data_IF_727841838323
#
_entry.id   IF_727841838323
#
_cell.length_a   1.000
_cell.length_b   1.000
_cell.length_c   1.000
_cell.angle_alpha   90.00
_cell.angle_beta   90.00
_cell.angle_gamma   90.00
#
_symmetry.space_group_name_H-M   'P 1'
#
loop_
_entity.id
_entity.type
_entity.pdbx_description
1 polymer ?
#
# COMPACT_ATOMS: atom_id res chain seq x y z
N UNK A 1 33.32 -10.00 -24.58
CA UNK A 1 32.29 -10.13 -23.14
C UNK A 1 33.04 -9.07 -22.69
N UNK A 2 31.83 -8.33 -21.84
CA UNK A 2 32.21 -7.02 -20.88
C UNK A 2 31.58 -7.38 -19.23
N UNK A 3 32.27 -7.60 -18.47
CA UNK A 3 31.48 -7.61 -16.72
C UNK A 3 30.65 -6.54 -16.78
N UNK A 4 29.65 -6.25 -16.21
CA UNK A 4 28.94 -5.35 -16.27
C UNK A 4 28.11 -5.07 -14.93
N UNK A 5 27.79 -4.31 -14.21
CA UNK A 5 26.86 -4.19 -12.95
C UNK A 5 25.55 -3.87 -13.44
N UNK A 6 24.24 -4.50 -13.51
CA UNK A 6 23.10 -4.18 -14.01
C UNK A 6 22.08 -3.44 -12.71
N UNK A 7 21.55 -2.26 -12.85
CA UNK A 7 21.36 -1.14 -11.93
C UNK A 7 20.27 -0.73 -12.42
N UNK A 8 19.04 -1.11 -11.46
CA UNK A 8 17.79 -0.55 -12.00
C UNK A 8 17.56 0.77 -10.80
N UNK A 9 17.14 1.71 -11.14
CA UNK A 9 16.74 3.04 -10.66
C UNK A 9 15.63 3.86 -10.69
N UNK A 10 15.21 4.69 -10.17
CA UNK A 10 14.46 6.25 -10.70
C UNK A 10 15.07 7.01 -9.90
N UNK A 11 14.59 8.25 -10.89
CA UNK A 11 15.48 9.42 -10.31
C UNK A 11 14.33 10.82 -10.07
N UNK A 12 14.65 11.35 -9.22
CA UNK A 12 13.63 12.17 -8.74
C UNK A 12 13.32 13.48 -9.50
N UNK A 13 13.93 13.69 -10.67
CA UNK A 13 13.45 14.59 -11.81
C UNK A 13 12.80 13.83 -12.93
N UNK A 14 12.90 12.75 -12.97
CA UNK A 14 12.29 12.07 -14.23
C UNK A 14 11.64 10.55 -13.81
N UNK A 15 10.38 10.78 -14.22
CA UNK A 15 9.44 9.94 -13.90
C UNK A 15 9.98 8.60 -14.78
N UNK A 16 9.75 6.98 -14.29
CA UNK A 16 10.33 6.07 -15.10
C UNK A 16 11.11 5.42 -13.79
N UNK A 17 11.62 3.92 -14.21
CA UNK A 17 12.01 2.54 -13.85
C UNK A 17 13.30 2.77 -15.29
N UNK A 18 14.66 2.98 -14.51
CA UNK A 18 15.50 3.22 -15.30
C UNK A 18 16.53 1.32 -15.13
N UNK A 19 16.46 0.53 -16.26
CA UNK A 19 17.46 -0.16 -16.10
C UNK A 19 19.23 1.00 -16.77
N UNK A 20 20.22 0.44 -15.99
CA UNK A 20 21.76 1.16 -16.16
C UNK A 20 22.58 -0.16 -16.28
N UNK A 21 23.20 -0.68 -17.43
CA UNK A 21 24.45 -1.01 -17.41
C UNK A 21 25.57 0.07 -17.43
N UNK A 22 26.52 -0.39 -16.48
CA UNK A 22 27.72 -0.28 -15.82
C UNK A 22 28.69 -0.84 -15.90
N UNK A 23 29.99 -0.49 -16.83
CA UNK A 23 31.07 -1.72 -16.94
C UNK A 23 31.69 -1.60 -15.43
N UNK A 24 32.05 -2.84 -15.07
CA UNK A 24 32.51 -3.19 -14.09
C UNK A 24 33.96 -2.74 -13.34
N UNK A 25 34.51 -2.41 -14.65
CA UNK A 25 36.47 -1.98 -14.73
C UNK A 25 36.33 -0.73 -14.97
N UNK A 26 35.56 0.26 -15.44
CA UNK A 26 36.34 1.71 -15.82
C UNK A 26 34.68 2.26 -15.32
N UNK A 27 33.56 2.12 -14.57
CA UNK A 27 32.31 2.45 -14.65
C UNK A 27 31.76 3.36 -15.77
N UNK A 28 31.80 3.24 -16.58
CA UNK A 28 31.28 4.06 -18.00
C UNK A 28 30.17 3.17 -17.86
N UNK A 29 28.70 4.20 -18.19
CA UNK A 29 27.71 3.61 -18.72
C UNK A 29 27.47 3.24 -20.10
N UNK A 30 26.88 1.71 -19.77
CA UNK A 30 27.14 1.15 -21.43
C UNK A 30 25.65 0.96 -22.26
N UNK A 31 24.54 1.08 -21.18
CA UNK A 31 23.16 1.69 -21.51
C UNK A 31 22.24 2.02 -20.49
N UNK A 32 21.10 3.17 -21.18
CA UNK A 32 20.19 3.11 -19.91
C UNK A 32 18.75 2.90 -21.07
N UNK A 33 17.97 2.06 -20.37
CA UNK A 33 16.44 2.04 -20.67
C UNK A 33 15.87 2.19 -19.81
N UNK A 34 14.48 2.97 -20.17
CA UNK A 34 13.25 3.19 -19.25
C UNK A 34 12.52 1.74 -19.28
N UNK A 35 12.43 1.38 -18.39
CA UNK A 35 11.60 0.00 -18.46
C UNK A 35 10.24 -0.24 -17.55
N UNK A 36 9.86 0.92 -17.35
CA UNK A 36 8.76 1.32 -16.45
C UNK A 36 7.19 1.50 -17.37
N UNK A 37 6.71 0.81 -16.69
CA UNK A 37 5.02 0.69 -17.54
C UNK A 37 4.29 1.29 -17.29
N UNK A 38 3.45 2.23 -18.11
CA UNK A 38 3.11 3.48 -18.66
C UNK A 38 1.31 2.86 -18.87
N UNK A 39 1.08 3.39 -18.31
CA UNK A 39 -0.57 3.41 -18.70
C UNK A 39 -0.84 4.65 -19.92
N UNK A 40 -1.32 4.30 -21.27
CA UNK A 40 -1.19 5.36 -22.51
C UNK A 40 -2.05 6.44 -22.30
N UNK A 41 -2.31 7.22 -21.28
CA UNK A 41 -2.25 8.73 -21.08
C UNK A 41 -0.62 9.04 -20.96
N UNK A 42 -0.71 10.12 -21.78
CA UNK A 42 0.30 10.98 -22.36
C UNK A 42 0.93 12.19 -20.94
N UNK A 43 1.67 11.97 -20.38
CA UNK A 43 2.29 12.03 -18.94
C UNK A 43 2.81 13.57 -19.55
N UNK A 44 1.99 14.65 -18.78
CA UNK A 44 2.35 15.81 -18.57
C UNK A 44 2.72 16.50 -17.38
N UNK A 45 4.21 16.47 -17.28
CA UNK A 45 5.23 16.68 -16.61
C UNK A 45 4.68 18.19 -15.62
N UNK A 46 3.64 18.34 -14.88
CA UNK A 46 4.04 19.51 -13.73
C UNK A 46 3.50 18.50 -12.36
N UNK A 47 4.49 17.60 -11.45
CA UNK A 47 3.92 17.39 -10.10
C UNK A 47 5.24 18.66 -9.44
N UNK A 48 4.64 19.96 -8.73
CA UNK A 48 5.88 20.86 -7.56
C UNK A 48 5.18 19.72 -6.49
N UNK A 49 6.67 19.13 -6.02
CA UNK A 49 6.22 18.76 -4.24
C UNK A 49 6.42 19.70 -3.74
N UNK A 50 4.86 19.98 -3.15
CA UNK A 50 5.30 21.48 -1.89
C UNK A 50 6.09 20.55 -0.60
N UNK A 51 7.39 21.60 -0.42
CA UNK A 51 8.49 21.21 0.91
C UNK A 51 7.62 22.00 1.86
N UNK A 52 7.16 21.28 2.85
CA UNK A 52 6.50 21.55 4.03
C UNK A 52 7.60 21.72 5.13
N UNK A 53 7.68 22.53 5.60
CA UNK A 53 8.64 22.89 6.64
C UNK A 53 8.18 22.31 8.12
N UNK A 54 8.95 21.41 8.54
CA UNK A 54 8.71 21.04 9.63
C UNK A 54 9.08 22.13 10.68
N UNK A 55 8.00 22.17 11.71
CA UNK A 55 8.03 22.97 13.16
C UNK A 55 8.10 21.93 14.19
N UNK A 56 9.50 22.14 14.96
CA UNK A 56 9.49 20.87 15.85
C UNK A 56 9.13 21.94 17.15
N UNK A 57 8.20 21.46 18.27
CA UNK A 57 7.91 21.37 19.45
C UNK A 57 7.88 20.24 19.74
N UNK A 58 8.34 19.69 20.83
CA UNK A 58 8.32 18.90 22.05
C UNK A 58 7.68 19.28 23.30
N UNK A 59 6.36 18.60 23.95
CA UNK A 59 5.92 18.84 24.82
C UNK A 59 5.24 17.63 25.08
N UNK A 60 5.85 16.85 25.99
CA UNK A 60 5.37 15.45 26.61
C UNK A 60 4.47 15.87 27.92
N UNK A 61 3.52 15.82 27.96
CA UNK A 61 2.15 15.64 28.79
C UNK A 61 1.54 14.15 28.78
N UNK A 62 1.82 13.34 29.91
CA UNK A 62 1.16 12.50 29.85
C UNK A 62 -0.02 12.62 30.84
N UNK A 63 -0.93 12.62 30.32
CA UNK A 63 -2.50 12.37 30.72
C UNK A 63 -2.59 11.02 31.18
N UNK A 64 -3.47 10.74 31.96
CA UNK A 64 -4.25 9.24 32.56
C UNK A 64 -5.01 9.55 31.76
N UNK A 65 -5.82 7.50 31.63
CA UNK A 65 -6.53 7.71 31.09
C UNK A 65 -8.05 7.96 31.78
N UNK A 66 -9.12 8.41 31.98
CA UNK A 66 -10.45 9.03 32.10
C UNK A 66 -11.28 7.24 32.36
N UNK A 67 -11.23 6.30 33.12
CA UNK A 67 -12.28 5.21 32.35
C UNK A 67 -14.07 5.76 32.27
N UNK A 68 -14.12 5.80 30.97
CA UNK A 68 -15.27 6.11 30.23
C UNK A 68 -15.41 4.39 30.00
N UNK A 69 -16.92 3.99 29.82
CA UNK A 69 -17.31 2.94 30.08
C UNK A 69 -17.30 2.43 27.86
N UNK A 70 -16.13 2.00 27.52
CA UNK A 70 -15.86 1.92 26.41
C UNK A 70 -17.01 0.64 25.94
N UNK A 71 -17.53 0.73 24.92
CA UNK A 71 -17.93 0.38 24.48
C UNK A 71 -17.11 -0.91 23.91
N UNK A 72 -17.09 -2.46 24.45
CA UNK A 72 -15.89 -3.26 24.22
C UNK A 72 -15.78 -3.55 22.74
N UNK A 73 -14.87 -3.02 22.10
CA UNK A 73 -14.68 -3.22 20.73
C UNK A 73 -13.91 -4.74 21.02
N UNK A 74 -15.04 -5.86 20.20
CA UNK A 74 -14.86 -6.82 19.69
C UNK A 74 -13.99 -7.23 18.35
N UNK A 75 -12.91 -7.78 18.37
CA UNK A 75 -12.74 -8.23 17.01
C UNK A 75 -12.84 -10.03 16.95
N UNK A 76 -13.01 -10.28 16.28
CA UNK A 76 -13.34 -11.24 15.18
C UNK A 76 -12.89 -11.85 13.70
N UNK A 77 -12.89 -12.95 13.56
CA UNK A 77 -12.38 -13.57 12.59
C UNK A 77 -13.93 -12.85 10.90
N UNK A 78 -12.97 -12.34 9.86
CA UNK A 78 -14.05 -12.52 8.61
C UNK A 78 -13.52 -13.32 7.73
N UNK A 79 -14.06 -13.20 6.68
CA UNK A 79 -13.27 -13.56 5.32
C UNK A 79 -13.35 -12.59 3.88
N UNK A 80 -12.57 -12.61 3.23
CA UNK A 80 -12.73 -11.60 2.09
C UNK A 80 -12.05 -12.46 0.46
N UNK A 81 -12.49 -11.99 -0.19
CA UNK A 81 -11.92 -12.60 -1.43
C UNK A 81 -11.05 -11.24 -1.55
N UNK A 82 -9.93 -11.42 -2.59
CA UNK A 82 -9.06 -10.78 -2.41
C UNK A 82 -7.49 -11.61 -3.64
N UNK A 83 -6.78 -10.50 -4.28
CA UNK A 83 -5.82 -11.24 -5.05
C UNK A 83 -4.28 -11.53 -4.15
N UNK A 84 -4.95 -12.44 -3.69
CA UNK A 84 -2.96 -13.12 -2.83
C UNK A 84 -2.04 -13.03 -3.45
N UNK A 85 -2.31 -13.08 -5.28
CA UNK A 85 -1.48 -12.71 -6.30
C UNK A 85 -1.83 -12.13 -6.96
N UNK A 86 -1.28 -10.97 -7.39
CA UNK A 86 -1.87 -10.40 -8.97
C UNK A 86 -2.11 -11.37 -10.35
N UNK A 87 -3.08 -10.88 -11.01
CA UNK A 87 -3.81 -11.38 -11.75
C UNK A 87 -3.04 -11.97 -12.77
N UNK A 88 -1.96 -10.86 -13.25
CA UNK A 88 -1.27 -11.41 -14.17
C UNK A 88 0.50 -12.31 -13.59
N UNK A 89 0.53 -12.26 -12.56
CA UNK A 89 1.30 -13.60 -12.06
C UNK A 89 0.67 -14.78 -11.44
N UNK A 90 -0.58 -14.19 -11.09
CA UNK A 90 -1.19 -16.04 -10.95
C UNK A 90 -1.53 -16.59 -12.23
N UNK A 91 -1.73 -16.33 -13.19
CA UNK A 91 -1.45 -16.41 -15.32
C UNK A 91 -0.75 -16.88 -15.43
N UNK A 92 0.17 -15.99 -15.37
CA UNK A 92 2.15 -16.50 -15.96
C UNK A 92 1.75 -15.42 -17.33
N UNK A 93 1.26 -14.30 -17.26
CA UNK A 93 1.10 -13.54 -18.61
C UNK A 93 1.34 -12.26 -18.37
N UNK A 94 1.12 -11.33 -19.79
CA UNK A 94 1.71 -9.89 -19.55
C UNK A 94 0.50 -9.60 -19.83
N UNK A 95 0.09 -8.29 -19.32
CA UNK A 95 -0.91 -7.14 -19.13
C UNK A 95 -1.66 -6.88 -20.45
N UNK A 96 -2.46 -7.78 -21.11
CA UNK A 96 -3.62 -7.89 -22.35
C UNK A 96 -4.54 -8.39 -22.32
N UNK A 97 -5.49 -8.35 -23.41
CA UNK A 97 -6.58 -8.89 -23.49
C UNK A 97 -7.76 -8.89 -22.20
N UNK A 98 -8.05 -10.43 -21.64
CA UNK A 98 -8.97 -10.58 -20.34
C UNK A 98 -7.89 -9.86 -19.19
N UNK A 99 -6.51 -9.90 -19.58
CA UNK A 99 -5.96 -8.84 -18.29
C UNK A 99 -5.62 -7.49 -18.20
N UNK A 100 -6.69 -6.68 -18.50
CA UNK A 100 -7.17 -5.53 -18.48
C UNK A 100 -7.26 -4.59 -17.62
N UNK A 101 -7.27 -3.56 -16.99
CA UNK A 101 -7.99 -3.09 -16.15
C UNK A 101 -9.48 -2.90 -16.69
N UNK A 102 -10.03 -2.40 -17.99
CA UNK A 102 -11.11 -2.40 -18.05
C UNK A 102 -12.40 -1.44 -17.54
N UNK A 103 -11.91 -0.27 -16.91
CA UNK A 103 -12.63 0.38 -16.13
C UNK A 103 -13.00 -0.60 -14.78
N UNK A 104 -12.75 -1.52 -14.06
CA UNK A 104 -13.36 -2.36 -13.18
C UNK A 104 -13.80 -3.27 -13.41
N UNK A 105 -14.37 -3.10 -14.82
CA UNK A 105 -14.82 -4.49 -15.12
C UNK A 105 -14.19 -6.08 -14.87
N UNK A 106 -14.97 -7.03 -14.27
CA UNK A 106 -14.48 -8.20 -14.04
C UNK A 106 -14.92 -9.29 -15.76
N UNK A 107 -14.31 -10.23 -15.43
CA UNK A 107 -14.39 -11.03 -16.30
C UNK A 107 -13.97 -12.57 -15.92
N UNK A 108 -14.20 -13.29 -16.13
CA UNK A 108 -13.92 -14.82 -15.87
C UNK A 108 -12.81 -15.37 -15.40
N UNK A 109 -11.42 -14.90 -16.05
CA UNK A 109 -10.57 -14.92 -15.69
C UNK A 109 -9.72 -14.01 -14.67
N UNK A 110 -10.28 -12.70 -14.41
CA UNK A 110 -10.06 -11.70 -13.11
C UNK A 110 -10.16 -13.01 -11.85
N UNK A 111 -11.74 -12.77 -12.44
CA UNK A 111 -12.65 -13.88 -11.22
C UNK A 111 -11.92 -15.53 -10.66
N UNK A 112 -10.86 -15.75 -11.85
CA UNK A 112 -10.56 -16.86 -11.25
C UNK A 112 -9.33 -16.57 -10.55
N UNK A 113 -8.57 -15.64 -10.68
CA UNK A 113 -7.16 -15.14 -9.69
C UNK A 113 -7.47 -14.80 -8.33
N UNK A 114 -9.22 -14.52 -8.24
CA UNK A 114 -9.19 -14.22 -6.68
C UNK A 114 -9.55 -15.54 -5.63
N UNK A 115 -8.81 -15.06 -4.72
CA UNK A 115 -8.88 -16.36 -3.40
C UNK A 115 -9.66 -16.02 -2.27
N UNK A 116 -10.25 -16.49 -1.57
CA UNK A 116 -10.80 -16.69 -0.99
C UNK A 116 -10.11 -16.66 0.60
N UNK A 117 -10.02 -15.74 1.41
CA UNK A 117 -9.39 -15.84 2.37
C UNK A 117 -9.42 -15.62 3.61
N UNK A 118 -8.85 -16.10 4.53
CA UNK A 118 -9.42 -15.56 6.39
C UNK A 118 -8.46 -14.41 6.32
N UNK A 119 -9.76 -13.61 7.12
CA UNK A 119 -8.84 -12.05 7.81
C UNK A 119 -9.27 -12.23 9.13
N UNK A 120 -7.71 -12.60 9.99
CA UNK A 120 -7.46 -12.86 11.25
C UNK A 120 -8.28 -12.50 12.46
N UNK A 121 -8.82 -11.29 12.00
CA UNK A 121 -8.85 -10.08 13.15
C UNK A 121 -9.42 -8.66 12.11
N UNK A 122 -10.77 -8.71 12.51
CA UNK A 122 -11.76 -7.65 11.89
C UNK A 122 -12.43 -7.06 13.07
N UNK A 123 -13.16 -5.88 13.12
CA UNK A 123 -13.95 -4.76 14.27
C UNK A 123 -15.18 -4.85 14.06
N UNK A 124 -15.76 -5.78 15.34
CA UNK A 124 -17.39 -6.26 15.19
C UNK A 124 -17.71 -5.42 15.88
N UNK A 125 -18.46 -3.71 16.31
CA UNK A 125 -19.28 -3.07 16.98
C UNK A 125 -20.16 -3.35 16.71
N UNK A 126 -20.93 -3.86 17.59
CA UNK A 126 -22.82 -4.31 17.81
C UNK A 126 -23.65 -4.47 16.29
N UNK A 127 -22.53 -5.18 15.96
CA UNK A 127 -23.00 -6.12 14.41
C UNK A 127 -23.01 -5.61 13.08
N UNK A 128 -22.43 -4.15 13.28
CA UNK A 128 -21.48 -3.55 12.21
C UNK A 128 -20.02 -3.79 11.84
N UNK A 129 -19.94 -4.70 11.08
CA UNK A 129 -18.44 -5.33 10.60
C UNK A 129 -17.38 -4.05 9.97
N UNK A 130 -15.91 -3.89 10.16
CA UNK A 130 -15.76 -3.02 9.43
C UNK A 130 -13.99 -3.62 9.44
N UNK A 131 -13.33 -3.32 8.15
CA UNK A 131 -12.10 -3.76 8.03
C UNK A 131 -10.92 -3.00 9.02
N UNK A 132 -11.29 -3.41 9.92
CA UNK A 132 -10.05 -2.98 11.31
C UNK A 132 -9.80 -3.95 12.27
N UNK A 133 -8.28 -3.65 12.40
CA UNK A 133 -7.29 -4.67 13.51
C UNK A 133 -6.92 -3.96 14.43
N UNK A 134 -6.05 -4.48 14.81
CA UNK A 134 -5.07 -4.37 15.74
C UNK A 134 -3.91 -3.78 15.40
N UNK A 135 -3.76 -3.56 13.92
CA UNK A 135 -2.23 -2.98 13.08
C UNK A 135 -2.90 -1.93 12.04
N UNK A 136 -4.54 -2.24 11.56
CA UNK A 136 -4.30 -1.28 10.34
C UNK A 136 -6.11 -1.02 10.44
N UNK A 137 -6.34 0.41 9.70
CA UNK A 137 -7.87 0.45 9.62
C UNK A 137 -7.95 0.95 8.89
N UNK A 138 -9.47 0.71 7.67
CA UNK A 138 -10.06 1.86 6.62
C UNK A 138 -10.64 2.82 7.21
N UNK A 139 -10.27 4.26 6.41
CA UNK A 139 -10.34 5.38 6.37
C UNK A 139 -11.19 5.47 5.05
N UNK A 140 -11.57 6.78 4.94
CA UNK A 140 -12.27 7.87 3.98
C UNK A 140 -11.83 8.91 4.19
N UNK A 141 -10.31 9.57 3.90
CA UNK A 141 -9.60 10.71 3.99
C UNK A 141 -9.35 11.51 2.73
N UNK A 142 -9.45 10.75 1.42
CA UNK A 142 -9.45 11.63 0.38
C UNK A 142 -10.34 11.47 -0.83
N UNK A 143 -10.32 12.31 -1.56
CA UNK A 143 -10.96 11.73 -3.01
C UNK A 143 -10.79 11.30 -4.03
N UNK A 144 -11.88 9.99 -4.20
CA UNK A 144 -13.45 9.92 -4.36
C UNK A 144 -13.34 9.61 -2.84
N UNK A 145 -14.60 9.88 -2.13
CA UNK A 145 -14.84 9.66 -0.94
C UNK A 145 -16.21 8.07 -1.26
N UNK A 146 -15.53 7.25 -0.93
CA UNK A 146 -16.32 5.80 -1.47
C UNK A 146 -16.94 5.02 -0.11
N UNK A 147 -16.74 5.58 1.08
CA UNK A 147 -16.88 5.23 1.93
C UNK A 147 -15.97 4.04 2.70
N UNK A 148 -16.55 3.51 4.01
CA UNK A 148 -15.82 2.41 4.48
C UNK A 148 -16.04 0.51 4.32
N UNK A 149 -17.08 0.86 3.50
CA UNK A 149 -16.92 -1.14 2.93
C UNK A 149 -17.58 -1.16 4.61
N UNK A 150 -18.82 -0.93 5.13
CA UNK A 150 -18.80 -1.87 6.40
C UNK A 150 -20.20 -2.81 5.93
N UNK A 151 -20.09 -3.86 6.90
CA UNK A 151 -20.59 -5.10 6.34
C UNK A 151 -21.47 -5.32 7.70
N UNK A 152 -22.79 -6.29 7.29
CA UNK A 152 -23.59 -6.69 8.59
C UNK A 152 -23.40 -8.48 9.04
N UNK A 153 -21.79 -8.50 8.58
CA UNK A 153 -21.62 -9.75 8.77
C UNK A 153 -19.84 -9.61 8.70
N UNK A 154 -19.44 -10.78 8.97
CA UNK A 154 -17.53 -10.75 8.73
C UNK A 154 -17.10 -11.31 7.33
N UNK A 155 -18.03 -11.19 6.17
CA UNK A 155 -18.11 -11.63 5.04
C UNK A 155 -17.84 -9.99 3.97
N UNK A 156 -16.49 -10.04 3.79
CA UNK A 156 -15.88 -8.69 2.56
C UNK A 156 -15.72 -9.31 1.40
N UNK A 157 -16.45 -10.27 0.89
CA UNK A 157 -16.19 -11.22 -0.52
C UNK A 157 -16.81 -10.37 -1.40
N UNK A 158 -16.40 -9.07 -1.97
CA UNK A 158 -16.59 -8.41 -3.03
C UNK A 158 -16.21 -8.93 -3.92
N UNK A 159 -16.65 -8.85 -5.36
CA UNK A 159 -16.32 -8.96 -6.28
C UNK A 159 -15.32 -7.41 -7.27
N UNK A 160 -14.06 -7.78 -7.84
CA UNK A 160 -13.49 -7.27 -8.48
C UNK A 160 -14.30 -5.75 -9.16
N UNK A 161 -15.56 -5.43 -9.78
CA UNK A 161 -15.82 -4.35 -10.13
C UNK A 161 -17.06 -3.74 -9.30
N UNK A 162 -16.33 -4.06 -7.65
CA UNK A 162 -16.93 -3.13 -6.50
C UNK A 162 -15.85 -2.40 -5.85
N UNK A 163 -15.63 -1.53 -5.10
CA UNK A 163 -15.04 -0.60 -4.72
C UNK A 163 -14.05 -1.16 -3.37
N UNK A 164 -15.14 -1.99 -2.65
CA UNK A 164 -14.85 -3.12 -1.77
C UNK A 164 -14.18 -3.74 -1.70
N UNK A 165 -13.53 -4.48 -2.94
CA UNK A 165 -12.06 -5.19 -3.77
C UNK A 165 -11.48 -4.93 -3.06
N UNK A 166 -10.71 -3.71 -3.67
CA UNK A 166 -9.48 -3.06 -3.14
C UNK A 166 -9.54 -2.89 -1.43
N UNK A 167 -10.78 -2.33 -0.99
CA UNK A 167 -10.58 -1.92 0.45
C UNK A 167 -10.27 -3.37 0.93
N UNK A 168 -10.51 -4.45 0.77
CA UNK A 168 -10.49 -5.91 1.56
C UNK A 168 -9.12 -6.49 0.74
N UNK A 169 -8.60 -6.02 -0.34
CA UNK A 169 -7.18 -6.70 -0.90
C UNK A 169 -6.63 -5.80 -0.09
N UNK A 170 -6.49 -4.19 -0.33
CA UNK A 170 -5.32 -3.66 0.87
C UNK A 170 -5.38 -3.67 2.50
N UNK A 171 -6.55 -4.27 3.01
CA UNK A 171 -6.50 -4.78 4.26
C UNK A 171 -6.18 -5.95 4.35
N UNK A 172 -5.92 -7.26 3.50
CA UNK A 172 -5.39 -8.62 3.69
C UNK A 172 -3.65 -8.24 3.67
N UNK A 173 -3.46 -7.74 2.41
CA UNK A 173 -1.76 -7.93 2.20
C UNK A 173 -1.37 -7.04 3.32
N UNK A 174 -1.81 -5.66 4.03
CA UNK A 174 -0.99 -4.74 4.99
C UNK A 174 -1.72 -5.91 6.67
N UNK A 175 -2.32 -6.19 6.72
CA UNK A 175 -2.54 -6.54 8.08
C UNK A 175 -1.58 -8.04 8.18
N UNK A 176 -1.54 -9.22 7.11
CA UNK A 176 -0.48 -10.33 7.34
C UNK A 176 0.94 -9.60 7.21
N UNK A 177 1.26 -8.81 6.54
CA UNK A 177 2.56 -8.10 6.61
C UNK A 177 2.57 -7.75 8.00
N UNK A 178 2.38 -7.00 8.45
CA UNK A 178 2.49 -6.14 9.85
C UNK A 178 2.33 -7.60 10.93
N UNK A 179 1.32 -8.17 10.80
CA UNK A 179 1.60 -9.67 11.58
C UNK A 179 2.66 -10.59 11.58
N UNK A 180 3.34 -10.33 10.65
CA UNK A 180 4.63 -11.35 9.88
C UNK A 180 5.47 -10.52 10.54
N UNK A 181 5.77 -9.39 10.55
CA UNK A 181 6.69 -8.56 11.08
C UNK A 181 6.56 -8.74 12.32
N UNK A 182 5.70 -8.08 13.22
CA UNK A 182 5.48 -8.26 14.97
C UNK A 182 5.59 -9.28 15.28
N UNK A 183 4.62 -10.37 14.99
CA UNK A 183 4.85 -11.85 15.69
C UNK A 183 5.91 -12.80 15.63
N UNK A 184 6.10 -12.67 14.11
CA UNK A 184 6.91 -14.06 13.20
C UNK A 184 8.15 -13.47 13.54
N UNK A 185 8.60 -11.89 13.02
CA UNK A 185 9.93 -11.52 13.48
C UNK A 185 9.91 -10.86 14.65
N UNK A 186 9.26 -10.60 15.03
CA UNK A 186 9.48 -10.06 16.28
C UNK A 186 9.47 -8.26 16.31
N UNK A 187 9.53 -7.75 15.35
CA UNK A 187 10.67 -6.63 14.77
C UNK A 187 9.11 -5.71 15.26
N UNK A 188 8.68 -4.69 16.40
CA UNK A 188 7.70 -4.45 16.84
C UNK A 188 7.75 -2.48 16.24
N UNK A 189 6.84 -2.73 14.80
CA UNK A 189 7.20 -1.29 14.30
C UNK A 189 6.07 -0.40 14.49
N UNK A 190 5.33 -1.58 14.51
CA UNK A 190 3.94 -0.71 14.41
C UNK A 190 3.59 0.46 16.13
N UNK A 191 4.94 0.37 17.23
CA UNK A 191 4.60 1.12 18.29
C UNK A 191 5.23 2.79 17.62
N UNK A 192 5.77 2.92 16.73
CA UNK A 192 6.34 4.15 16.30
C UNK A 192 5.36 4.99 15.40
N UNK A 193 3.95 3.81 15.00
CA UNK A 193 3.18 4.98 14.01
C UNK A 193 2.75 5.93 15.30
N UNK A 194 2.24 7.43 14.37
CA UNK A 194 1.59 8.55 14.85
C UNK A 194 0.51 8.12 15.71
N UNK A 195 0.84 8.52 17.18
CA UNK A 195 -0.06 8.54 18.30
C UNK A 195 -1.64 9.13 18.47
N UNK A 196 -1.40 9.88 17.09
CA UNK A 196 -2.86 10.11 17.10
C UNK A 196 -3.84 9.49 16.71
N UNK A 197 -3.41 7.96 15.68
CA UNK A 197 -3.49 6.89 15.40
C UNK A 197 -4.01 6.05 15.99
N UNK A 198 -3.75 5.89 17.38
CA UNK A 198 -3.62 5.16 18.58
C UNK A 198 -2.89 3.63 18.04
N UNK A 199 -2.07 4.03 17.56
CA UNK A 199 -0.58 3.18 16.92
C UNK A 199 -1.32 2.09 16.01
N UNK A 200 -2.29 2.33 15.36
CA UNK A 200 -2.81 1.79 13.73
C UNK A 200 -2.87 2.30 12.83
N UNK A 201 -2.54 1.95 11.53
CA UNK A 201 -2.14 2.57 10.39
C UNK A 201 -3.24 2.36 9.79
N UNK A 202 -3.60 3.78 9.25
CA UNK A 202 -4.70 4.02 8.16
C UNK A 202 -4.67 4.29 6.95
N UNK A 203 -5.22 3.26 5.98
CA UNK A 203 -5.73 3.58 4.43
C UNK A 203 -6.47 4.30 3.99
N UNK A 204 -6.72 4.35 3.07
CA UNK A 204 -8.00 5.11 2.21
C UNK A 204 -7.88 4.00 1.15
N UNK A 205 -8.50 3.39 0.49
CA UNK A 205 -8.64 2.73 -1.02
C UNK A 205 -8.81 2.93 -1.75
N UNK A 206 -9.37 4.22 -2.01
CA UNK A 206 -10.02 5.16 -2.79
C UNK A 206 -9.66 6.22 -3.06
N UNK A 207 -8.25 6.67 -2.74
CA UNK A 207 -7.23 8.11 -2.52
C UNK A 207 -7.05 8.43 -3.62
N UNK A 208 -5.80 9.67 -3.46
CA UNK A 208 -5.44 10.51 -4.81
C UNK A 208 -6.21 10.73 -5.73
N UNK A 209 -7.29 11.47 -5.50
CA UNK A 209 -8.53 11.97 -6.75
C UNK A 209 -8.70 11.28 -7.59
N UNK A 210 -8.36 9.94 -7.89
CA UNK A 210 -8.46 8.79 -8.29
C UNK A 210 -7.59 8.78 -9.22
N UNK A 211 -6.55 9.67 -9.16
CA UNK A 211 -5.10 9.51 -9.75
C UNK A 211 -4.40 7.76 -9.77
N UNK A 212 -4.15 7.77 -11.20
CA UNK A 212 -2.97 6.55 -11.04
C UNK A 212 -2.06 6.58 -10.42
N UNK A 213 -1.57 6.66 -9.39
CA UNK A 213 -0.69 6.79 -7.99
C UNK A 213 -0.93 6.34 -6.53
N UNK A 214 -0.07 5.78 -5.85
CA UNK A 214 -0.46 5.50 -4.43
C UNK A 214 0.54 6.05 -3.40
N UNK A 215 0.87 6.45 -2.14
CA UNK A 215 1.35 7.50 -0.96
C UNK A 215 1.14 6.57 -0.32
N UNK A 216 2.73 6.37 0.65
CA UNK A 216 2.41 6.47 2.49
C UNK A 216 2.70 8.40 2.85
N UNK A 217 2.23 8.81 3.81
CA UNK A 217 2.23 9.96 4.74
C UNK A 217 1.64 9.69 5.89
N UNK A 218 2.93 9.94 6.86
CA UNK A 218 2.61 10.01 8.39
C UNK A 218 1.74 8.83 9.19
N UNK A 219 2.06 7.81 8.52
CA UNK A 219 1.28 6.48 8.88
C UNK A 219 -0.61 6.34 8.80
N UNK A 220 -0.50 7.36 7.46
CA UNK A 220 -1.56 7.12 6.23
C UNK A 220 -0.89 6.77 4.97
N UNK A 221 -2.16 5.69 4.00
CA UNK A 221 -1.70 5.27 2.81
C UNK A 221 -2.87 5.59 2.12
N UNK A 222 -2.67 6.34 0.81
CA UNK A 222 -4.09 6.25 0.14
C UNK A 222 -3.05 5.70 -1.38
N UNK A 223 -4.60 5.11 -1.77
CA UNK A 223 -4.55 4.21 -2.92
C UNK A 223 -5.26 5.07 -3.87
N UNK A 224 -4.90 5.06 -5.33
CA UNK A 224 -5.63 5.73 -6.39
C UNK A 224 -5.99 5.00 -7.14
N UNK A 225 -7.00 4.88 -8.22
CA UNK A 225 -7.81 4.41 -8.74
C UNK A 225 -7.82 4.31 -10.57
N UNK A 226 -6.62 5.46 -10.84
CA UNK A 226 -6.48 5.66 -11.82
C UNK A 226 -5.43 4.14 -12.90
N UNK A 227 -6.05 4.03 -14.05
CA UNK A 227 -5.44 2.86 -15.21
C UNK A 227 -5.25 1.40 -14.38
N UNK A 228 -4.71 0.98 -13.77
CA UNK A 228 -5.23 -0.39 -12.68
C UNK A 228 -5.46 0.07 -11.61
N UNK A 229 -6.40 0.00 -10.29
CA UNK A 229 -6.46 0.61 -9.28
C UNK A 229 -5.65 -0.24 -8.12
N UNK A 230 -4.50 0.54 -7.88
CA UNK A 230 -2.95 0.28 -7.04
C UNK A 230 -3.66 -0.49 -5.64
N UNK A 231 -5.00 -0.34 -5.14
CA UNK A 231 -5.55 -1.40 -4.13
C UNK A 231 -5.60 -2.68 -4.80
N UNK A 232 -5.82 -2.97 -6.09
CA UNK A 232 -5.62 -4.39 -6.11
C UNK A 232 -4.10 -5.16 -6.66
N UNK A 233 -3.21 -4.17 -6.19
CA UNK A 233 -1.83 -4.84 -6.41
C UNK A 233 -1.29 -4.99 -5.60
N UNK A 234 -0.71 -6.43 -5.10
CA UNK A 234 -0.20 -6.77 -3.68
C UNK A 234 1.47 -5.85 -3.89
N UNK A 235 2.07 -5.68 -4.92
CA UNK A 235 3.40 -5.17 -5.14
C UNK A 235 3.15 -4.03 -4.57
N UNK A 236 2.51 -2.96 -5.57
CA UNK A 236 1.84 -1.24 -4.80
C UNK A 236 1.35 -1.59 -3.06
N UNK A 237 0.60 -2.03 -2.79
CA UNK A 237 0.65 -2.29 -1.79
C UNK A 237 1.84 -2.38 -0.34
N UNK A 238 2.43 -3.55 -1.35
CA UNK A 238 4.00 -3.58 -0.32
C UNK A 238 4.90 -2.41 0.14
N UNK A 239 5.06 -1.88 -1.94
CA UNK A 239 6.03 -0.39 -1.50
C UNK A 239 5.55 0.41 -0.81
N UNK A 240 3.88 1.20 -0.70
CA UNK A 240 3.90 1.49 0.04
C UNK A 240 4.10 1.28 1.79
N UNK A 241 3.57 0.12 1.99
CA UNK A 241 4.05 -0.71 3.55
C UNK A 241 5.65 -0.36 3.81
N UNK A 242 7.00 -0.48 2.47
CA UNK A 242 7.89 -0.22 2.64
C UNK A 242 8.59 1.53 3.10
N UNK A 243 7.91 1.92 2.73
CA UNK A 243 8.01 3.69 3.07
C UNK A 243 7.69 3.61 4.38
N UNK A 244 6.80 2.84 4.85
CA UNK A 244 5.84 3.04 6.28
C UNK A 244 6.68 2.13 7.65
N UNK A 245 7.28 0.94 6.81
CA UNK A 245 8.46 0.70 7.60
C UNK A 245 9.61 1.82 7.24
N UNK A 246 10.42 1.94 6.64
CA UNK A 246 11.39 2.45 6.89
C UNK A 246 10.98 4.06 7.63
N UNK A 247 10.31 4.62 7.54
CA UNK A 247 9.52 5.67 8.94
C UNK A 247 9.83 5.28 9.97
N UNK A 248 8.84 4.71 10.27
CA UNK A 248 8.67 3.82 11.24
C UNK A 248 10.05 3.08 11.97
N UNK A 249 10.35 2.68 11.86
CA UNK A 249 12.33 2.06 12.30
C UNK A 249 13.11 3.09 11.82
N UNK A 250 12.95 3.83 11.56
CA UNK A 250 14.12 4.97 11.54
C UNK A 250 13.68 6.28 12.16
N UNK A 251 12.49 6.78 12.58
CA UNK A 251 11.76 7.75 13.09
C UNK A 251 12.14 8.97 12.42
N UNK A 252 11.83 8.77 11.43
CA UNK A 252 11.99 9.62 10.13
C UNK A 252 13.40 10.29 9.61
N UNK A 253 13.97 9.85 10.70
CA UNK A 253 15.84 10.63 10.32
C UNK A 253 16.65 9.84 9.22
N UNK A 254 16.26 9.11 8.46
CA UNK A 254 16.59 8.94 6.99
C UNK A 254 16.32 9.91 5.96
N UNK A 255 17.64 10.47 5.51
CA UNK A 255 16.91 11.54 4.00
C UNK A 255 16.63 10.98 2.93
N UNK A 256 16.01 11.66 2.16
CA UNK A 256 15.43 10.92 0.93
C UNK A 256 16.24 10.10 -0.35
N UNK A 257 18.03 10.08 0.38
CA UNK A 257 18.57 9.62 -0.53
C UNK A 257 18.96 7.84 0.04
N UNK A 258 18.28 7.52 0.98
CA UNK A 258 18.58 6.50 1.24
C UNK A 258 17.00 5.73 1.31
N UNK A 259 15.69 6.25 1.08
CA UNK A 259 14.50 5.47 0.79
C UNK A 259 14.29 4.45 0.02
N UNK A 260 15.06 5.39 -1.66
CA UNK A 260 15.42 4.70 -2.44
C UNK A 260 16.20 3.60 -2.87
N UNK A 261 16.95 3.62 -1.52
CA UNK A 261 18.10 2.41 -1.61
C UNK A 261 17.47 1.44 -0.64
N UNK A 262 16.51 1.71 0.69
CA UNK A 262 15.97 0.36 1.46
C UNK A 262 14.56 0.09 1.10
N UNK A 263 14.06 0.26 0.45
CA UNK A 263 12.72 -0.11 -0.12
C UNK A 263 13.10 -1.53 -1.61
N UNK A 264 13.87 -1.47 -1.87
CA UNK A 264 14.90 -2.20 -2.91
C UNK A 264 15.68 -3.73 -2.55
N UNK A 265 15.55 -3.45 -0.76
CA UNK A 265 16.15 -4.89 -0.41
C UNK A 265 15.06 -5.41 0.11
N UNK A 266 13.98 -4.85 0.57
CA UNK A 266 12.22 -5.66 0.60
C UNK A 266 11.90 -6.79 0.06
N UNK A 267 12.24 -6.55 -1.15
CA UNK A 267 11.69 -7.23 -2.14
C UNK A 267 12.15 -9.09 -2.35
#
# INVERSE_FOLDING_TARGET
TRLAYRIVTSFEEKSGSWEVFVDANTGEVISVKDIAIYCGAEWTTTHEHSKQKTSNNSAFFMKQPETNAESLQAFTVGTAYVYASDPLSYAAVAYAGAYVDGNDATNASLDAARALVNLPEIENLAGTYKLKSSYVEIKNLENPNKGLFTQANGNFQFNRNQDGFEAANVFYHTDNSLRYINQTLGVNCIQNVDVSHAGVLWYDPSGENGADNSHYSNGVWGFGEGCVDDGEDGDVIWHELGHGLHDWLTGGSLSQVWEDGFVRYIK
#
